data_IF_992592400743
#
_entry.id   IF_992592400743
#
_cell.length_a   1.000
_cell.length_b   1.000
_cell.length_c   1.000
_cell.angle_alpha   90.00
_cell.angle_beta   90.00
_cell.angle_gamma   90.00
#
_symmetry.space_group_name_H-M   'P 1'
#
loop_
_entity.id
_entity.type
_entity.pdbx_description
1 polymer ?
#
# COMPACT_ATOMS: atom_id res chain seq x y z
N UNK A 1 31.30 -12.50 10.79
CA UNK A 1 29.97 -12.11 11.53
C UNK A 1 29.02 -11.24 11.37
N UNK A 2 28.10 -11.92 10.72
CA UNK A 2 26.67 -11.73 10.42
C UNK A 2 25.89 -12.32 10.86
N UNK A 3 25.02 -12.25 11.96
CA UNK A 3 23.72 -12.57 12.40
C UNK A 3 22.69 -12.06 11.99
N UNK A 4 22.44 -12.98 11.06
CA UNK A 4 20.97 -12.97 9.93
C UNK A 4 19.86 -13.09 11.26
N UNK A 5 19.31 -12.38 11.35
CA UNK A 5 18.26 -12.05 12.17
C UNK A 5 17.32 -12.76 11.06
N UNK A 6 17.00 -13.46 11.29
CA UNK A 6 15.70 -14.51 10.29
C UNK A 6 14.50 -13.64 11.07
N UNK A 7 14.14 -12.49 10.40
CA UNK A 7 12.68 -12.19 11.21
C UNK A 7 11.71 -12.86 10.53
N UNK A 8 11.12 -13.50 11.09
CA UNK A 8 9.86 -14.08 10.51
C UNK A 8 8.60 -13.36 9.76
N UNK A 9 8.68 -13.79 8.75
CA UNK A 9 7.78 -13.17 7.62
C UNK A 9 6.02 -13.18 8.42
N UNK A 10 5.63 -11.96 8.21
CA UNK A 10 4.06 -11.97 8.49
C UNK A 10 3.57 -12.73 7.59
N UNK A 11 2.89 -13.91 8.01
CA UNK A 11 1.79 -13.94 6.81
C UNK A 11 0.56 -14.17 6.96
N UNK A 12 0.06 -13.00 7.94
CA UNK A 12 -1.23 -13.64 8.55
C UNK A 12 -2.18 -12.81 7.65
N UNK A 13 -3.61 -13.38 8.19
CA UNK A 13 -4.26 -13.21 6.67
C UNK A 13 -4.63 -11.43 6.70
N UNK A 14 -4.33 -10.51 7.26
CA UNK A 14 -4.32 -8.73 6.82
C UNK A 14 -3.47 -8.04 6.70
N UNK A 15 -1.96 -8.95 6.77
CA UNK A 15 -1.06 -8.91 6.00
C UNK A 15 -0.94 -8.79 4.25
N UNK A 16 -1.53 -10.03 4.10
CA UNK A 16 -1.82 -10.96 2.67
C UNK A 16 -3.19 -10.29 1.71
N UNK A 17 -3.87 -9.72 2.86
CA UNK A 17 -4.68 -8.32 2.26
C UNK A 17 -4.43 -7.21 1.45
N UNK A 18 -3.71 -6.33 2.69
CA UNK A 18 -2.87 -5.36 2.32
C UNK A 18 -2.06 -5.09 1.31
N UNK A 19 -0.99 -6.50 1.19
CA UNK A 19 -0.30 -6.83 0.11
C UNK A 19 -1.06 -7.15 -1.53
N UNK A 20 -2.19 -7.91 -1.37
CA UNK A 20 -3.18 -7.61 -2.52
C UNK A 20 -3.61 -6.40 -3.11
N UNK A 21 -4.08 -5.85 -1.94
CA UNK A 21 -4.77 -4.31 -1.93
C UNK A 21 -3.63 -3.39 -2.37
N UNK A 22 -2.62 -3.50 -2.54
CA UNK A 22 -1.45 -2.25 -2.89
C UNK A 22 -1.32 -2.87 -4.37
N UNK A 23 -1.39 -4.21 -4.47
CA UNK A 23 -0.56 -4.64 -5.66
C UNK A 23 -1.97 -4.23 -6.84
N UNK A 24 -2.97 -4.63 -6.30
CA UNK A 24 -4.42 -4.02 -7.00
C UNK A 24 -4.24 -2.61 -7.47
N UNK A 25 -3.69 -1.96 -6.39
CA UNK A 25 -4.14 0.16 -6.55
C UNK A 25 -2.69 -0.27 -7.24
N UNK A 26 -1.43 -0.52 -7.81
CA UNK A 26 -0.03 -0.26 -8.47
C UNK A 26 -0.75 -0.81 -9.62
N UNK A 27 -1.52 -2.16 -9.92
CA UNK A 27 -1.66 -2.60 -11.46
C UNK A 27 -2.68 -1.55 -12.03
N UNK A 28 -4.28 -0.85 -11.77
CA UNK A 28 -4.63 0.47 -12.22
C UNK A 28 -3.93 1.18 -12.07
N UNK A 29 -3.34 1.76 -11.61
CA UNK A 29 -2.13 2.91 -11.89
C UNK A 29 -1.31 2.68 -13.20
N UNK A 30 -0.47 1.26 -13.15
CA UNK A 30 0.21 1.32 -14.42
C UNK A 30 -0.63 0.82 -15.82
N UNK A 31 -1.79 -0.08 -15.69
CA UNK A 31 -2.98 0.25 -16.85
C UNK A 31 -3.62 1.55 -17.54
N UNK A 32 -3.76 2.67 -16.19
CA UNK A 32 -4.50 3.56 -16.74
C UNK A 32 -3.54 4.94 -17.13
N UNK A 33 -2.37 5.16 -16.10
CA UNK A 33 -1.19 6.28 -16.64
C UNK A 33 -0.25 5.45 -17.52
N UNK A 34 0.18 4.19 -17.67
CA UNK A 34 1.05 3.59 -18.48
C UNK A 34 0.36 3.06 -19.49
N UNK A 35 -0.53 2.63 -19.51
CA UNK A 35 -1.17 1.75 -20.49
C UNK A 35 -0.38 0.63 -21.24
N UNK A 36 0.30 -0.26 -20.17
CA UNK A 36 0.48 -1.57 -20.00
C UNK A 36 -0.43 -2.45 -19.28
N UNK A 37 -0.47 -3.75 -19.88
CA UNK A 37 -1.48 -4.61 -19.97
C UNK A 37 -1.12 -5.50 -18.12
N UNK A 38 0.41 -4.99 -17.86
CA UNK A 38 0.86 -5.97 -16.95
C UNK A 38 1.69 -4.55 -16.18
N UNK A 39 2.58 -5.15 -15.55
CA UNK A 39 3.25 -4.35 -14.59
C UNK A 39 4.57 -3.51 -15.59
N UNK A 40 4.77 -2.31 -15.61
CA UNK A 40 5.92 -2.21 -15.80
C UNK A 40 7.40 -2.02 -15.24
N UNK A 41 8.34 -1.89 -15.39
CA UNK A 41 9.67 -2.07 -14.75
C UNK A 41 9.47 -1.44 -13.30
N UNK A 42 9.09 -0.31 -13.55
CA UNK A 42 9.05 1.07 -12.24
C UNK A 42 7.52 0.36 -11.43
N UNK A 43 6.67 0.05 -11.52
CA UNK A 43 5.13 -0.55 -10.90
C UNK A 43 5.54 -2.05 -10.20
N UNK A 44 6.50 -2.69 -10.88
CA UNK A 44 6.56 -3.83 -10.66
C UNK A 44 7.82 -3.96 -9.42
N UNK A 45 8.93 -2.95 -9.26
CA UNK A 45 10.10 -2.42 -8.65
C UNK A 45 9.33 -2.04 -7.08
N UNK A 46 8.02 -1.32 -7.23
CA UNK A 46 7.70 -0.29 -5.98
C UNK A 46 6.46 -1.65 -5.36
N UNK A 47 5.93 -2.66 -6.72
CA UNK A 47 5.18 -3.76 -6.04
C UNK A 47 6.04 -4.41 -4.50
N UNK A 48 7.10 -5.02 -5.64
CA UNK A 48 7.97 -5.79 -4.81
C UNK A 48 8.64 -4.95 -3.54
N UNK A 49 8.79 -3.64 -3.43
CA UNK A 49 9.11 -3.39 -2.31
C UNK A 49 8.16 -3.04 -1.30
N UNK A 50 6.94 -2.80 -1.72
CA UNK A 50 5.62 -2.35 -1.12
C UNK A 50 5.35 -4.04 -0.30
N UNK A 51 5.76 -5.01 -1.10
CA UNK A 51 5.40 -6.29 -0.60
C UNK A 51 6.36 -7.20 0.69
N UNK A 52 7.69 -6.66 0.29
CA UNK A 52 8.80 -7.18 1.36
C UNK A 52 8.64 -6.08 2.72
N UNK A 53 7.94 -4.85 2.57
CA UNK A 53 7.83 -3.97 3.49
C UNK A 53 6.82 -4.61 4.61
N UNK A 54 5.77 -5.22 4.02
CA UNK A 54 4.20 -5.09 4.47
C UNK A 54 5.02 -6.84 5.50
N UNK A 55 5.53 -7.19 4.59
CA UNK A 55 6.27 -8.78 4.65
C UNK A 55 6.71 -8.61 6.20
N UNK A 56 7.59 -7.76 6.29
CA UNK A 56 8.61 -7.47 7.35
C UNK A 56 8.31 -6.52 8.37
N UNK A 57 6.48 -6.02 8.66
CA UNK A 57 5.84 -5.57 9.17
C UNK A 57 6.34 -5.27 10.98
N UNK A 58 6.22 -4.20 11.79
CA UNK A 58 6.69 -5.00 12.89
C UNK A 58 5.49 -5.13 13.38
N UNK A 59 4.60 -4.73 12.89
CA UNK A 59 2.50 -4.76 13.43
C UNK A 59 2.05 -5.77 13.60
N UNK A 60 2.46 -6.85 12.34
CA UNK A 60 1.94 -7.52 11.56
C UNK A 60 0.58 -7.35 11.53
N UNK A 61 -0.59 -8.11 12.17
CA UNK A 61 -1.95 -8.19 12.02
C UNK A 61 -2.29 -7.09 12.93
N UNK A 62 -1.80 -6.34 14.27
CA UNK A 62 -2.11 -5.48 14.78
C UNK A 62 -1.82 -3.81 13.49
N UNK A 63 -1.43 -4.28 12.72
CA UNK A 63 -1.14 -3.16 11.76
C UNK A 63 -2.27 -2.04 11.74
N UNK A 64 -2.08 -1.00 11.79
CA UNK A 64 -3.63 0.17 11.18
C UNK A 64 -3.15 0.44 9.67
N UNK A 65 -4.03 1.32 9.44
CA UNK A 65 -3.82 1.71 7.87
C UNK A 65 -2.40 3.03 7.90
N UNK A 66 -1.58 2.05 6.65
CA UNK A 66 -0.19 2.49 6.42
C UNK A 66 -0.23 3.95 6.36
N UNK A 67 -0.89 5.13 6.12
CA UNK A 67 -1.16 6.37 6.60
C UNK A 67 -1.44 7.04 7.86
N UNK A 68 -1.79 5.98 9.18
CA UNK A 68 -2.08 6.33 10.19
C UNK A 68 -1.19 5.44 11.01
N UNK A 69 0.05 5.19 10.31
CA UNK A 69 1.14 4.28 10.86
C UNK A 69 2.22 5.03 11.60
N UNK A 70 2.22 4.84 12.85
CA UNK A 70 2.97 5.42 13.58
C UNK A 70 4.79 5.46 12.93
N UNK A 71 5.13 4.32 12.28
CA UNK A 71 6.44 4.79 11.82
C UNK A 71 6.34 4.73 10.19
N UNK A 72 7.20 5.41 9.90
CA UNK A 72 7.66 5.75 8.70
C UNK A 72 8.54 4.42 8.16
N UNK A 73 7.91 3.37 7.07
CA UNK A 73 8.83 2.77 6.99
C UNK A 73 9.23 2.62 5.41
N UNK A 74 8.68 3.29 4.79
CA UNK A 74 8.79 3.64 3.39
C UNK A 74 10.03 4.30 3.20
N UNK A 75 11.29 4.38 2.08
CA UNK A 75 11.98 5.82 1.52
C UNK A 75 11.28 6.68 1.21
N UNK A 76 11.81 7.78 0.94
CA UNK A 76 10.91 9.20 0.80
C UNK A 76 10.80 8.91 -0.81
N UNK A 77 11.47 8.36 -1.73
CA UNK A 77 10.77 8.43 -2.98
C UNK A 77 10.24 7.29 -3.01
N UNK A 78 9.86 6.34 -2.64
CA UNK A 78 9.01 5.09 -2.77
C UNK A 78 7.88 5.53 -1.98
N UNK A 79 7.66 6.30 -1.15
CA UNK A 79 6.91 6.97 -0.41
C UNK A 79 6.06 7.91 -1.46
N UNK A 80 6.75 8.49 -2.07
CA UNK A 80 6.14 9.56 -3.01
C UNK A 80 5.40 9.20 -4.14
N UNK A 81 5.93 7.88 -4.69
CA UNK A 81 5.46 7.26 -5.79
C UNK A 81 4.17 6.19 -5.05
N UNK A 82 4.49 5.64 -4.34
CA UNK A 82 3.54 5.15 -3.54
C UNK A 82 2.08 6.30 -2.96
N UNK A 83 2.12 7.35 -2.48
CA UNK A 83 1.04 8.50 -2.68
C UNK A 83 0.60 8.90 -3.71
N UNK A 84 0.99 8.61 -4.75
CA UNK A 84 0.61 9.15 -6.55
C UNK A 84 -0.10 7.88 -6.77
N UNK A 85 0.18 6.98 -6.29
CA UNK A 85 -0.89 5.30 -6.63
C UNK A 85 -1.42 5.80 -5.89
N UNK A 86 -1.83 5.72 -4.39
CA UNK A 86 -2.87 5.67 -3.42
C UNK A 86 -3.82 7.50 -4.25
N UNK A 87 -3.19 8.54 -4.12
CA UNK A 87 -4.38 9.46 -4.47
C UNK A 87 -5.18 8.76 -6.14
N UNK A 88 -4.46 8.45 -7.17
CA UNK A 88 -4.54 7.86 -8.37
C UNK A 88 -5.47 6.88 -8.23
N UNK A 89 -5.02 6.13 -7.87
CA UNK A 89 -6.10 4.57 -7.69
C UNK A 89 -7.39 4.18 -6.61
N UNK A 90 -6.94 5.15 -5.41
CA UNK A 90 -8.24 5.43 -4.81
C UNK A 90 -9.66 5.88 -4.91
N UNK A 91 -10.05 6.37 -6.34
CA UNK A 91 -11.30 6.45 -6.32
C UNK A 91 -11.66 5.09 -7.47
N UNK A 92 -10.62 4.80 -7.76
CA UNK A 92 -11.16 3.43 -8.38
C UNK A 92 -11.16 2.68 -7.41
N UNK A 93 -10.74 2.26 -6.10
CA UNK A 93 -10.71 1.07 -5.30
C UNK A 93 -11.99 1.80 -4.67
N UNK A 94 -12.41 2.54 -4.34
CA UNK A 94 -14.06 3.02 -3.83
C UNK A 94 -14.97 2.41 -4.51
N UNK A 95 -14.91 1.82 -5.63
CA UNK A 95 -15.72 1.11 -6.70
C UNK A 95 -15.91 -0.67 -6.10
N UNK A 96 -14.59 -0.45 -5.80
CA UNK A 96 -14.59 -2.54 -5.83
C UNK A 96 -14.50 -2.70 -4.26
N UNK A 97 -13.80 -1.95 -3.85
CA UNK A 97 -13.92 -2.06 -1.88
C UNK A 97 -14.21 -1.56 -1.01
N UNK A 98 -15.91 -0.89 -1.04
CA UNK A 98 -16.63 0.43 -0.17
C UNK A 98 -16.04 0.47 1.29
N UNK A 99 -15.72 -0.85 1.82
CA UNK A 99 -15.64 -0.66 3.41
C UNK A 99 -14.58 -0.83 3.61
N UNK A 100 -13.53 -1.14 2.81
CA UNK A 100 -11.99 -0.89 2.92
C UNK A 100 -11.50 0.92 2.92
N UNK A 101 -12.41 1.20 1.44
CA UNK A 101 -12.30 2.77 1.30
C UNK A 101 -12.30 3.75 2.32
N UNK A 102 -13.67 3.59 3.15
CA UNK A 102 -14.39 4.66 3.84
C UNK A 102 -13.35 4.63 5.02
N UNK A 103 -12.26 3.43 5.55
CA UNK A 103 -11.23 3.54 6.79
C UNK A 103 -10.06 4.53 6.00
N UNK A 104 -9.76 4.78 4.50
CA UNK A 104 -8.87 5.66 4.07
C UNK A 104 -9.30 6.80 3.21
N UNK A 105 -10.62 7.23 3.54
CA UNK A 105 -11.25 8.65 3.16
C UNK A 105 -10.48 9.25 4.26
N UNK A 106 -9.73 10.62 3.88
CA UNK A 106 -9.61 11.65 4.83
C UNK A 106 -10.76 12.55 4.84
N UNK A 107 -11.81 12.66 5.75
CA UNK A 107 -12.76 13.25 5.52
C UNK A 107 -12.24 14.56 5.23
N UNK A 108 -12.68 15.79 4.32
CA UNK A 108 -12.25 16.89 4.99
C UNK A 108 -13.23 17.26 6.12
N UNK A 109 -12.84 17.93 7.11
CA UNK A 109 -13.20 18.40 8.69
C UNK A 109 -14.09 19.50 8.17
N UNK A 110 -14.41 19.96 6.95
CA UNK A 110 -15.73 21.35 6.89
C UNK A 110 -16.98 20.72 6.64
N UNK A 111 -18.05 20.80 7.49
CA UNK A 111 -19.30 21.93 7.67
C UNK A 111 -19.52 21.21 8.85
N UNK A 112 -19.10 21.66 10.12
CA UNK A 112 -19.94 22.08 11.29
C UNK A 112 -20.35 23.34 11.49
N UNK A 113 -21.62 23.72 10.88
CA UNK A 113 -22.36 24.75 11.13
C UNK A 113 -23.05 24.45 12.19
#
# INVERSE_FOLDING_TARGET
MTKEVRRKLNEGPKIRREQEIVAKMIRIYCKKKHHHRGFCVDCQDLNDYAIKRLSLCKFGEEKTACAKCPIHCYKPDYRQKIKEVMRFSGPWMLLYHPIESIRHIPLPSKLRK
#
